data_IF_945916457924
#
_entry.id   IF_945916457924
#
_cell.length_a   1.000
_cell.length_b   1.000
_cell.length_c   1.000
_cell.angle_alpha   90.00
_cell.angle_beta   90.00
_cell.angle_gamma   90.00
#
_symmetry.space_group_name_H-M   'P 1'
#
loop_
_entity.id
_entity.type
_entity.pdbx_description
1 polymer ?
#
# COMPACT_ATOMS: atom_id res chain seq x y z
N UNK A 1 -20.15 -57.56 -16.22
CA UNK A 1 -19.37 -56.21 -14.97
C UNK A 1 -18.66 -55.46 -15.85
N UNK A 2 -18.69 -54.09 -16.24
CA UNK A 2 -18.42 -53.14 -17.16
C UNK A 2 -18.84 -52.04 -16.59
N UNK A 3 -19.41 -51.25 -15.51
CA UNK A 3 -20.04 -50.46 -14.87
C UNK A 3 -19.64 -50.19 -13.67
N UNK A 4 -18.70 -50.51 -13.45
CA UNK A 4 -17.74 -49.92 -11.90
C UNK A 4 -16.49 -48.81 -12.36
N UNK A 5 -15.94 -49.32 -13.67
CA UNK A 5 -14.84 -48.59 -14.09
C UNK A 5 -15.15 -46.73 -14.46
N UNK A 6 -16.21 -46.59 -14.89
CA UNK A 6 -16.69 -45.42 -15.76
C UNK A 6 -16.70 -44.06 -14.30
N UNK A 7 -17.45 -44.58 -13.05
CA UNK A 7 -17.68 -44.00 -12.02
C UNK A 7 -16.60 -43.44 -10.99
N UNK A 8 -15.07 -43.85 -11.88
CA UNK A 8 -13.86 -43.09 -10.68
C UNK A 8 -13.14 -41.92 -11.38
N UNK A 9 -13.38 -41.66 -12.88
CA UNK A 9 -12.57 -40.62 -13.26
C UNK A 9 -14.13 -39.04 -13.38
N UNK A 10 -15.25 -39.44 -13.10
CA UNK A 10 -15.90 -38.61 -12.79
C UNK A 10 -15.86 -37.80 -11.28
N UNK A 11 -15.60 -38.36 -10.86
CA UNK A 11 -15.20 -38.07 -9.03
C UNK A 11 -14.26 -37.83 -9.07
N UNK A 12 -12.93 -38.38 -9.82
CA UNK A 12 -11.61 -37.49 -10.22
C UNK A 12 -11.76 -35.80 -10.74
N UNK A 13 -12.57 -36.27 -11.43
CA UNK A 13 -12.32 -35.30 -12.13
C UNK A 13 -12.97 -33.64 -11.17
N UNK A 14 -13.97 -34.42 -10.55
CA UNK A 14 -14.66 -33.44 -9.64
C UNK A 14 -13.80 -32.89 -8.02
N UNK A 15 -13.29 -33.95 -7.84
CA UNK A 15 -13.02 -33.47 -6.45
C UNK A 15 -11.07 -32.19 -7.08
N UNK A 16 -10.55 -32.90 -8.24
CA UNK A 16 -9.55 -31.71 -8.67
C UNK A 16 -10.45 -30.30 -9.37
N UNK A 17 -11.25 -30.29 -10.06
CA UNK A 17 -11.91 -29.50 -10.42
C UNK A 17 -12.21 -28.57 -8.61
N UNK A 18 -13.10 -28.65 -7.51
CA UNK A 18 -12.79 -28.32 -6.08
C UNK A 18 -11.35 -27.97 -5.70
N UNK A 19 -10.10 -28.93 -6.01
CA UNK A 19 -9.27 -28.75 -5.47
C UNK A 19 -8.69 -27.47 -5.99
N UNK A 20 -9.23 -27.43 -7.33
CA UNK A 20 -8.74 -25.65 -7.98
C UNK A 20 -9.48 -24.60 -7.68
N UNK A 21 -11.43 -25.07 -7.47
CA UNK A 21 -11.89 -23.60 -7.57
C UNK A 21 -12.01 -23.24 -5.85
N UNK A 22 -11.34 -23.81 -4.51
CA UNK A 22 -11.27 -23.80 -3.28
C UNK A 22 -10.30 -22.30 -3.44
N UNK A 23 -8.97 -22.71 -3.63
CA UNK A 23 -7.74 -21.42 -3.85
C UNK A 23 -8.33 -20.07 -4.44
N UNK A 24 -9.20 -19.96 -5.39
CA UNK A 24 -9.63 -19.41 -6.22
C UNK A 24 -10.95 -18.00 -5.47
N UNK A 25 -11.91 -19.29 -4.80
CA UNK A 25 -12.42 -18.52 -3.73
C UNK A 25 -12.48 -17.90 -2.64
N UNK A 26 -11.37 -18.34 -1.95
CA UNK A 26 -10.22 -18.27 -1.07
C UNK A 26 -9.72 -16.69 -1.13
N UNK A 27 -9.07 -16.80 -2.70
CA UNK A 27 -8.39 -15.16 -2.88
C UNK A 27 -9.26 -14.07 -3.46
N UNK A 28 -10.62 -14.77 -3.86
CA UNK A 28 -12.25 -13.65 -3.93
C UNK A 28 -12.58 -12.96 -2.78
N UNK A 29 -12.33 -13.64 -1.49
CA UNK A 29 -12.82 -13.86 -0.84
C UNK A 29 -11.93 -13.20 0.81
N UNK A 30 -10.49 -12.91 0.21
CA UNK A 30 -9.72 -12.33 0.84
C UNK A 30 -9.64 -10.62 0.30
N UNK A 31 -9.69 -10.52 -1.14
CA UNK A 31 -9.30 -9.88 -1.62
C UNK A 31 -10.78 -8.84 -1.33
N UNK A 32 -11.85 -9.71 -1.29
CA UNK A 32 -13.32 -8.50 -0.86
C UNK A 32 -13.02 -8.21 0.52
N UNK A 33 -12.62 -9.20 0.82
CA UNK A 33 -12.95 -8.33 2.71
C UNK A 33 -11.66 -7.16 2.82
N UNK A 34 -10.03 -7.51 2.30
CA UNK A 34 -9.58 -6.64 2.30
C UNK A 34 -10.52 -4.89 1.62
N UNK A 35 -10.84 -5.06 0.56
CA UNK A 35 -11.45 -4.04 0.26
C UNK A 35 -12.61 -3.32 0.91
N UNK A 36 -13.97 -4.67 1.90
CA UNK A 36 -14.26 -4.28 2.85
C UNK A 36 -13.77 -3.25 4.11
N UNK A 37 -12.33 -3.92 4.32
CA UNK A 37 -12.03 -3.14 5.28
C UNK A 37 -11.15 -1.91 5.46
N UNK A 38 -10.79 -1.65 4.10
CA UNK A 38 -9.96 -0.45 3.30
C UNK A 38 -10.96 0.94 3.74
N UNK A 39 -12.39 0.59 3.28
CA UNK A 39 -13.82 1.54 3.11
C UNK A 39 -14.14 1.60 4.45
N UNK A 40 -13.64 0.72 5.51
CA UNK A 40 -14.03 1.23 6.68
C UNK A 40 -13.18 1.92 7.52
N UNK A 41 -11.72 1.95 7.06
CA UNK A 41 -10.61 2.87 7.50
C UNK A 41 -10.37 4.10 6.97
N UNK A 42 -11.21 3.98 5.73
CA UNK A 42 -11.70 5.32 4.97
C UNK A 42 -12.70 6.21 5.14
N UNK A 43 -13.55 5.44 6.24
CA UNK A 43 -15.49 6.52 7.08
C UNK A 43 -14.62 7.52 7.93
N UNK A 44 -15.16 8.48 7.70
CA UNK A 44 -14.35 9.56 8.34
C UNK A 44 -12.92 10.04 8.42
N UNK A 45 -12.58 9.67 7.27
CA UNK A 45 -11.24 10.43 7.03
C UNK A 45 -11.28 11.46 5.83
N UNK A 46 -11.41 12.83 6.72
CA UNK A 46 -10.96 13.58 5.77
C UNK A 46 -9.75 14.41 5.45
N UNK A 47 -9.46 14.21 4.67
CA UNK A 47 -8.64 14.32 3.71
C UNK A 47 -7.94 15.95 3.97
N UNK A 48 -6.68 16.56 4.51
CA UNK A 48 -6.02 17.67 5.01
C UNK A 48 -4.70 17.97 4.18
N UNK A 49 -4.19 19.04 3.99
CA UNK A 49 -3.00 19.36 3.64
C UNK A 49 -1.97 19.38 5.46
N UNK A 50 -1.27 18.74 5.47
CA UNK A 50 -0.60 18.50 6.40
C UNK A 50 1.45 19.83 6.40
N UNK A 51 1.52 20.19 7.59
CA UNK A 51 2.79 21.00 7.57
C UNK A 51 3.79 19.51 7.95
N UNK A 52 4.77 19.43 8.08
CA UNK A 52 5.97 18.53 8.84
C UNK A 52 7.16 19.08 8.87
N UNK A 53 7.94 18.80 10.03
CA UNK A 53 9.34 19.15 9.75
C UNK A 53 10.03 17.56 9.58
N UNK A 54 10.71 17.73 8.33
CA UNK A 54 11.81 16.21 7.99
C UNK A 54 13.23 16.14 8.66
N UNK A 55 13.36 15.52 8.89
CA UNK A 55 14.51 15.31 9.50
C UNK A 55 15.26 14.50 8.76
N UNK A 56 16.30 14.50 8.41
CA UNK A 56 17.07 13.29 7.79
C UNK A 56 19.03 14.24 7.70
N UNK A 57 19.32 13.21 8.12
CA UNK A 57 21.01 13.50 8.83
C UNK A 57 21.09 14.71 10.07
N UNK A 58 21.30 16.15 9.59
CA UNK A 58 21.62 16.96 10.43
C UNK A 58 21.01 18.04 10.03
N UNK A 59 20.29 17.95 9.19
CA UNK A 59 19.55 19.27 8.59
C UNK A 59 17.84 18.38 8.76
N UNK A 60 17.42 20.07 8.89
CA UNK A 60 15.43 20.03 9.46
C UNK A 60 14.87 20.73 7.68
N UNK A 61 13.86 20.33 7.37
CA UNK A 61 12.98 20.61 6.29
C UNK A 61 11.82 20.79 6.76
N UNK A 62 11.19 21.96 6.42
CA UNK A 62 9.58 22.45 6.97
C UNK A 62 8.97 22.09 5.50
N UNK A 63 7.81 21.16 5.29
CA UNK A 63 7.76 20.88 3.99
C UNK A 63 5.80 21.14 4.67
N UNK A 64 5.26 21.64 3.29
CA UNK A 64 3.87 21.63 3.41
C UNK A 64 3.55 20.63 2.29
N UNK A 65 2.58 19.48 2.69
CA UNK A 65 2.10 18.52 2.03
C UNK A 65 0.44 18.15 1.53
N UNK A 66 0.47 17.93 0.97
CA UNK A 66 -0.80 17.61 0.23
C UNK A 66 -1.43 16.04 1.19
N UNK A 67 -2.65 16.07 1.34
CA UNK A 67 -3.41 14.76 2.69
C UNK A 67 -2.42 13.27 1.77
N UNK A 68 -2.18 13.55 0.09
CA UNK A 68 -1.81 12.48 -0.41
C UNK A 68 -0.01 12.07 -0.14
N UNK A 69 0.57 13.13 -0.20
CA UNK A 69 2.18 13.13 -0.48
C UNK A 69 2.38 12.65 1.46
N UNK A 70 1.71 13.39 2.42
CA UNK A 70 1.90 12.97 3.90
C UNK A 70 1.47 11.43 3.45
N UNK A 71 0.78 10.67 3.15
CA UNK A 71 0.53 9.50 2.89
C UNK A 71 1.53 8.88 2.46
N UNK A 72 1.90 9.25 1.36
CA UNK A 72 3.11 8.70 0.57
C UNK A 72 4.78 8.79 1.56
N UNK A 73 4.76 9.73 2.43
CA UNK A 73 5.82 10.23 3.45
C UNK A 73 5.71 9.36 4.48
N UNK A 74 4.31 9.25 4.70
CA UNK A 74 4.19 7.71 6.09
C UNK A 74 4.75 6.36 5.74
N UNK A 75 3.77 5.98 4.45
CA UNK A 75 4.65 4.52 3.96
C UNK A 75 5.86 4.33 3.57
N UNK A 76 6.46 5.93 2.83
CA UNK A 76 8.35 5.75 2.41
C UNK A 76 9.06 5.05 4.03
N UNK A 77 8.51 6.42 4.82
CA UNK A 77 9.05 6.07 6.52
C UNK A 77 9.09 5.00 7.31
N UNK A 78 7.77 4.09 6.82
CA UNK A 78 7.53 2.65 7.33
C UNK A 78 8.10 1.64 6.75
N UNK A 79 8.57 1.98 5.35
CA UNK A 79 9.40 0.95 4.57
C UNK A 79 10.35 1.35 4.22
N UNK A 80 11.25 2.13 5.24
CA UNK A 80 12.43 2.31 4.95
C UNK A 80 13.29 2.75 3.30
N UNK A 81 12.17 3.10 2.90
CA UNK A 81 12.41 3.81 1.55
C UNK A 81 13.52 4.95 1.47
N UNK A 82 14.50 4.70 0.49
CA UNK A 82 15.29 6.24 0.19
C UNK A 82 14.99 6.72 -0.94
N UNK A 83 15.26 7.61 -1.20
CA UNK A 83 15.17 8.81 -2.20
C UNK A 83 14.55 10.59 -1.96
N UNK A 84 14.46 11.42 -2.84
CA UNK A 84 14.15 12.56 -2.79
C UNK A 84 12.91 12.47 -2.68
N UNK A 85 11.71 13.28 -1.83
CA UNK A 85 10.93 14.15 -1.93
C UNK A 85 10.92 15.57 -2.90
N UNK A 86 10.22 15.66 -4.04
CA UNK A 86 9.77 16.82 -4.98
C UNK A 86 9.01 18.24 -3.78
N UNK A 87 9.46 18.82 -3.64
CA UNK A 87 8.82 19.71 -3.37
C UNK A 87 9.57 21.73 -3.50
N UNK A 88 8.84 21.83 -4.59
CA UNK A 88 9.05 23.14 -5.71
C UNK A 88 9.37 24.18 -4.69
N UNK A 89 10.37 25.21 -5.00
CA UNK A 89 11.86 24.57 -5.85
C UNK A 89 12.51 23.91 -5.35
N UNK A 90 12.36 23.28 -4.40
CA UNK A 90 13.83 22.42 -4.00
C UNK A 90 13.24 20.57 -3.82
N UNK A 91 14.46 19.77 -3.71
CA UNK A 91 13.89 18.34 -3.32
C UNK A 91 14.98 18.29 -1.51
N UNK A 92 14.14 17.47 -1.19
CA UNK A 92 14.33 16.95 0.12
C UNK A 92 14.47 15.24 0.46
N UNK A 93 15.57 15.21 0.93
CA UNK A 93 16.21 14.07 0.78
C UNK A 93 15.22 13.49 1.93
N UNK A 94 15.26 11.95 1.19
CA UNK A 94 14.51 11.16 2.75
C UNK A 94 15.65 9.84 2.68
N UNK A 95 16.13 9.49 3.71
CA UNK A 95 17.13 8.33 4.05
C UNK A 95 16.06 7.38 4.92
N UNK A 96 16.82 6.28 5.33
CA UNK A 96 16.26 5.46 6.28
C UNK A 96 16.68 5.73 7.61
N UNK A 97 17.21 6.79 8.00
CA UNK A 97 16.96 7.55 9.22
C UNK A 97 16.36 8.99 9.53
N UNK A 98 15.97 9.13 7.93
CA UNK A 98 14.85 10.37 8.05
C UNK A 98 13.73 10.12 9.13
N UNK A 99 13.47 11.14 10.06
CA UNK A 99 12.13 10.65 11.11
C UNK A 99 11.59 12.37 10.76
N UNK A 100 10.14 12.52 10.97
CA UNK A 100 9.49 13.02 11.20
C UNK A 100 8.86 13.99 12.42
N UNK A 101 8.43 14.86 12.30
CA UNK A 101 7.88 15.74 13.66
C UNK A 101 6.42 16.63 12.80
N UNK A 102 5.63 16.00 13.20
CA UNK A 102 4.25 16.57 13.22
C UNK A 102 3.02 15.21 12.72
N UNK A 103 1.69 15.45 12.46
CA UNK A 103 0.55 14.62 12.12
C UNK A 103 0.96 13.76 11.17
N UNK A 104 1.09 12.53 10.48
CA UNK A 104 0.91 12.40 9.14
C UNK A 104 -0.40 11.32 9.54
N UNK A 105 -0.95 10.89 8.23
CA UNK A 105 -1.68 10.32 8.42
C UNK A 105 -1.54 8.62 8.93
N UNK A 106 -2.69 8.16 9.76
CA UNK A 106 -2.56 7.27 10.31
C UNK A 106 -2.14 5.88 9.35
N UNK A 107 -1.83 4.55 10.00
CA UNK A 107 -1.15 3.54 8.99
C UNK A 107 -1.95 2.67 8.54
N UNK A 108 -3.15 2.95 9.15
CA UNK A 108 -4.44 2.09 8.35
C UNK A 108 -5.05 2.98 7.64
N UNK A 109 -5.18 3.89 7.35
CA UNK A 109 -5.51 5.07 5.95
C UNK A 109 -4.63 4.84 5.20
N UNK A 110 -3.06 5.36 5.45
CA UNK A 110 -2.60 4.92 4.49
C UNK A 110 -2.58 3.86 3.51
N UNK A 111 -2.27 2.45 4.03
CA UNK A 111 -2.57 1.00 3.51
C UNK A 111 -4.38 1.05 3.07
N UNK A 112 -5.58 1.41 3.53
CA UNK A 112 -6.68 1.56 2.58
C UNK A 112 -6.42 2.47 1.71
N UNK A 113 -6.01 3.40 1.48
CA UNK A 113 -5.58 4.33 0.26
C UNK A 113 -4.53 3.42 -0.58
N UNK A 114 -4.17 2.86 -0.46
CA UNK A 114 -2.69 2.22 -0.84
C UNK A 114 -3.61 0.91 -2.08
N UNK A 115 -4.44 -0.04 -0.82
CA UNK A 115 -5.20 -1.01 -1.28
C UNK A 115 -6.57 -0.14 -2.19
N UNK A 116 -7.08 0.69 -2.13
CA UNK A 116 -7.69 1.03 -2.94
C UNK A 116 -7.50 1.84 -4.32
N UNK A 117 -5.96 1.26 -4.19
CA UNK A 117 -5.18 2.45 -5.31
C UNK A 117 -5.71 4.07 -5.72
N UNK A 118 -6.06 4.32 -4.42
CA UNK A 118 -5.44 6.14 -4.04
C UNK A 118 -4.37 6.49 -3.79
N UNK A 119 -3.33 5.87 -3.47
CA UNK A 119 -2.41 6.42 -3.11
C UNK A 119 -1.23 6.49 -4.36
N UNK A 120 -0.94 7.54 -4.73
CA UNK A 120 0.03 7.54 -5.92
C UNK A 120 1.22 8.69 -5.68
N UNK A 121 1.87 8.35 -5.42
CA UNK A 121 3.24 8.73 -4.71
C UNK A 121 4.23 9.44 -5.90
N UNK A 122 3.89 10.37 -6.78
CA UNK A 122 4.61 10.84 -7.72
C UNK A 122 5.32 11.78 -6.99
N UNK A 123 5.26 12.58 -6.44
CA UNK A 123 6.18 13.21 -5.74
C UNK A 123 7.19 12.86 -4.93
N UNK A 124 8.06 11.37 -4.95
CA UNK A 124 8.81 10.99 -4.68
C UNK A 124 9.44 9.90 -5.54
N UNK A 125 10.60 10.37 -5.72
CA UNK A 125 11.64 9.44 -6.62
C UNK A 125 12.37 9.14 -6.18
N UNK A 126 12.95 7.52 -6.31
CA UNK A 126 13.94 6.73 -6.04
C UNK A 126 15.53 7.27 -6.39
N UNK A 127 16.51 7.52 -5.54
CA UNK A 127 18.33 7.69 -5.36
C UNK A 127 18.66 7.19 -7.13
N UNK A 128 18.07 5.67 -7.92
CA UNK A 128 18.89 5.13 -8.60
C UNK A 128 18.27 5.53 -10.20
N UNK A 129 18.37 6.94 -10.66
CA UNK A 129 18.29 7.20 -11.74
C UNK A 129 18.94 8.41 -11.63
N UNK A 130 20.55 8.57 -11.49
CA UNK A 130 21.63 9.39 -12.02
C UNK A 130 22.69 8.65 -12.62
N UNK A 131 22.44 7.31 -12.83
CA UNK A 131 23.44 6.22 -13.69
C UNK A 131 22.93 7.00 -15.44
#
# INVERSE_FOLDING_TARGET
MLFLWRAGNARALTVWLLAALLPLLAALTASLWGQARAQRALQGYAPAPVVVDIITGKRRYRASLTALDAACLERNLRLEWEGRLSTPPWFIPIDRHSSVIGTLPPSDVVQALSVTGQLRCAAFVSHAKDE
#
